data_IF_378659909588
#
_entry.id   IF_378659909588
#
_cell.length_a   1.000
_cell.length_b   1.000
_cell.length_c   1.000
_cell.angle_alpha   90.00
_cell.angle_beta   90.00
_cell.angle_gamma   90.00
#
_symmetry.space_group_name_H-M   'P 1'
#
loop_
_entity.id
_entity.type
_entity.pdbx_description
1 polymer ?
#
# COMPACT_ATOMS: atom_id res chain seq x y z
N UNK A 1 3.17 2.89 15.15
CA UNK A 1 2.88 4.36 15.83
C UNK A 1 1.21 4.40 15.12
N UNK A 2 0.28 4.11 16.51
CA UNK A 2 -1.11 3.93 16.03
C UNK A 2 -1.85 5.21 15.25
N UNK A 3 -1.94 5.47 14.17
CA UNK A 3 -2.61 6.52 13.24
C UNK A 3 -4.12 6.71 13.58
N UNK A 4 -4.42 7.46 15.35
CA UNK A 4 -5.01 7.90 15.49
C UNK A 4 -6.58 8.43 14.89
N UNK A 5 -6.08 8.72 13.65
CA UNK A 5 -7.17 9.99 13.02
C UNK A 5 -7.94 9.41 11.75
N UNK A 6 -7.44 8.32 10.65
CA UNK A 6 -7.91 7.83 10.19
C UNK A 6 -9.06 6.46 10.54
N UNK A 7 -8.46 5.70 11.16
CA UNK A 7 -9.56 4.24 11.59
C UNK A 7 -10.69 4.61 12.43
N UNK A 8 -10.69 6.20 13.03
CA UNK A 8 -12.13 6.50 13.69
C UNK A 8 -12.55 6.74 12.43
N UNK A 9 -12.38 7.14 11.67
CA UNK A 9 -13.09 7.72 10.23
C UNK A 9 -13.77 7.19 9.46
N UNK A 10 -13.24 5.86 9.04
CA UNK A 10 -13.69 5.04 8.18
C UNK A 10 -14.87 4.17 9.19
N UNK A 11 -16.07 3.72 8.47
CA UNK A 11 -16.97 2.21 8.93
C UNK A 11 -16.16 0.91 8.92
N UNK A 12 -16.78 0.23 9.37
CA UNK A 12 -16.59 -1.20 9.66
C UNK A 12 -16.62 -1.76 8.37
N UNK A 13 -17.77 -1.08 7.60
CA UNK A 13 -17.71 -2.33 6.10
C UNK A 13 -16.58 -1.35 4.81
N UNK A 14 -16.36 0.00 5.36
CA UNK A 14 -15.15 0.62 4.41
C UNK A 14 -13.71 -0.47 4.96
N UNK A 15 -13.71 -0.48 6.13
CA UNK A 15 -12.17 -0.95 6.57
C UNK A 15 -12.16 -2.42 5.75
N UNK A 16 -12.99 -3.24 6.20
CA UNK A 16 -13.58 -4.63 5.76
C UNK A 16 -13.50 -5.14 4.10
N UNK A 17 -13.50 -3.59 3.39
CA UNK A 17 -13.81 -3.69 2.13
C UNK A 17 -11.83 -3.95 2.22
N UNK A 18 -11.52 -2.25 2.52
CA UNK A 18 -9.85 -1.94 1.90
C UNK A 18 -9.35 -2.96 2.54
N UNK A 19 -9.19 -3.40 3.64
CA UNK A 19 -8.17 -4.82 4.08
C UNK A 19 -8.21 -6.34 3.07
N UNK A 20 -9.58 -6.34 2.80
CA UNK A 20 -9.81 -7.36 1.76
C UNK A 20 -9.38 -6.97 0.48
N UNK A 21 -9.02 -5.89 -0.25
CA UNK A 21 -8.93 -5.95 -1.17
C UNK A 21 -6.91 -5.71 -0.78
N UNK A 22 -6.25 -5.10 0.09
CA UNK A 22 -5.16 -5.25 0.75
C UNK A 22 -4.42 -6.58 0.72
N UNK A 23 -5.17 -7.99 1.35
CA UNK A 23 -5.05 -9.23 1.17
C UNK A 23 -4.64 -10.03 -0.13
N UNK A 24 -5.68 -9.37 -1.15
CA UNK A 24 -5.33 -9.39 -2.66
C UNK A 24 -4.42 -9.02 -3.64
N UNK A 25 -3.97 -7.99 -3.03
CA UNK A 25 -3.05 -7.24 -3.18
C UNK A 25 -1.52 -8.08 -3.23
N UNK A 26 -1.74 -8.74 -1.27
CA UNK A 26 -0.76 -9.20 -0.88
C UNK A 26 -0.08 -10.95 -1.98
N UNK A 27 -1.15 -11.60 -2.07
CA UNK A 27 -1.45 -12.82 -3.06
C UNK A 27 -0.62 -12.72 -4.23
N UNK A 28 -0.44 -11.55 -4.82
CA UNK A 28 -0.01 -10.85 -5.91
C UNK A 28 1.15 -9.97 -6.51
N UNK A 29 1.63 -9.91 -5.38
CA UNK A 29 2.28 -9.05 -5.10
C UNK A 29 3.97 -9.43 -4.73
N UNK A 30 4.40 -10.70 -4.38
CA UNK A 30 5.46 -11.21 -4.19
C UNK A 30 6.55 -11.21 -5.72
N UNK A 31 6.41 -10.83 -6.69
CA UNK A 31 7.29 -10.65 -7.54
C UNK A 31 7.61 -8.94 -7.02
N UNK A 32 6.67 -7.92 -6.55
CA UNK A 32 7.60 -6.79 -6.01
C UNK A 32 8.95 -6.54 -5.37
N UNK A 33 8.40 -7.32 -4.43
CA UNK A 33 9.96 -7.29 -3.41
C UNK A 33 10.99 -8.06 -3.96
N UNK A 34 10.84 -9.17 -4.83
CA UNK A 34 11.77 -9.21 -6.08
C UNK A 34 12.70 -8.13 -6.79
N UNK A 35 12.00 -7.36 -7.44
CA UNK A 35 12.18 -6.15 -8.24
C UNK A 35 12.54 -5.06 -7.54
N UNK A 36 11.90 -4.55 -6.31
CA UNK A 36 12.57 -3.03 -5.59
C UNK A 36 12.83 -3.51 -4.28
N UNK A 37 13.26 -4.56 -3.76
CA UNK A 37 14.00 -5.24 -2.41
C UNK A 37 13.21 -4.63 -1.14
N UNK A 38 13.30 -4.03 -0.33
CA UNK A 38 12.96 -2.95 0.80
C UNK A 38 12.67 -1.90 0.35
N UNK A 39 12.60 -1.38 -0.70
CA UNK A 39 12.20 0.10 -1.37
C UNK A 39 10.64 0.14 -2.47
N UNK A 40 9.96 -0.41 -2.87
CA UNK A 40 8.95 -0.53 -3.03
C UNK A 40 7.90 1.16 -3.07
N UNK A 41 7.93 1.12 -4.50
CA UNK A 41 7.17 2.50 -4.74
C UNK A 41 5.27 2.48 -3.97
N UNK A 42 5.32 3.54 -3.35
CA UNK A 42 3.66 3.76 -2.56
C UNK A 42 2.67 3.47 -4.06
N UNK A 43 2.64 4.63 -5.24
CA UNK A 43 2.11 4.07 -5.87
C UNK A 43 1.73 2.70 -6.79
N UNK A 44 2.73 1.62 -6.47
CA UNK A 44 2.29 0.10 -6.84
C UNK A 44 1.03 0.30 -5.42
N UNK A 45 0.52 0.54 -4.69
CA UNK A 45 -0.06 0.36 -3.92
C UNK A 45 -1.67 0.31 -4.35
N UNK A 46 -3.07 -0.17 -3.34
CA UNK A 46 -4.01 -0.34 -3.95
C UNK A 46 -5.08 0.66 -3.18
N UNK A 47 -4.02 1.31 -2.28
CA UNK A 47 -4.52 2.50 -1.21
C UNK A 47 -3.59 3.36 -0.95
N UNK A 48 -3.67 4.67 -0.40
CA UNK A 48 -2.33 4.99 0.66
C UNK A 48 -2.36 4.43 1.51
N UNK A 49 -1.33 4.60 2.00
CA UNK A 49 -0.13 3.75 3.27
C UNK A 49 -1.32 4.18 4.36
N UNK A 50 -1.57 5.39 4.58
CA UNK A 50 -2.66 5.75 5.92
C UNK A 50 -3.49 5.43 6.11
N UNK A 51 -4.82 5.06 4.91
CA UNK A 51 -6.11 4.68 4.81
C UNK A 51 -5.79 2.90 4.81
N UNK A 52 -4.33 2.62 4.29
CA UNK A 52 -4.15 0.81 4.67
C UNK A 52 -3.92 0.68 6.08
N UNK A 53 -3.52 1.14 6.70
CA UNK A 53 -2.95 1.45 7.85
C UNK A 53 -4.45 1.51 9.13
N UNK A 54 -4.85 2.84 8.65
CA UNK A 54 -6.34 3.12 9.24
C UNK A 54 -7.42 2.15 9.46
N UNK A 55 -7.44 1.06 7.90
CA UNK A 55 -8.45 0.08 7.98
C UNK A 55 -8.11 -1.08 8.85
N UNK A 56 -6.42 -1.57 8.99
CA UNK A 56 -6.23 -2.66 9.38
C UNK A 56 -6.10 -1.99 10.80
N UNK A 57 -6.05 -1.72 11.17
CA UNK A 57 -6.46 -1.06 12.98
C UNK A 57 -7.72 -0.64 13.59
N UNK A 58 -8.56 -0.53 12.27
CA UNK A 58 -10.24 -0.60 12.62
C UNK A 58 -10.39 -2.45 12.80
N UNK A 59 -9.86 -2.95 12.00
CA UNK A 59 -10.52 -4.12 11.89
C UNK A 59 -9.73 -4.98 12.69
N UNK A 60 -8.45 -4.52 13.26
CA UNK A 60 -8.07 -5.23 14.66
C UNK A 60 -8.61 -5.14 15.50
N UNK A 61 -8.95 -3.72 15.75
CA UNK A 61 -9.49 -3.30 17.10
C UNK A 61 -10.74 -3.98 17.47
N UNK A 62 -11.44 -4.54 15.92
CA UNK A 62 -12.75 -5.33 15.59
C UNK A 62 -12.09 -6.80 16.41
N UNK A 63 -11.77 -7.00 15.85
CA UNK A 63 -11.28 -8.54 16.19
C UNK A 63 -10.93 -8.74 17.53
N UNK A 64 -10.53 -8.08 18.16
CA UNK A 64 -9.54 -8.09 19.04
C UNK A 64 -10.81 -8.34 20.32
N UNK A 65 -11.98 -6.97 20.11
CA UNK A 65 -13.11 -6.99 20.88
C UNK A 65 -14.05 -8.45 20.79
N UNK A 66 -13.68 -9.38 19.96
CA UNK A 66 -14.44 -10.66 19.45
C UNK A 66 -13.77 -12.02 20.09
N UNK A 67 -12.43 -10.98 20.37
CA UNK A 67 -11.48 -12.54 20.75
C UNK A 67 -10.58 -13.32 19.86
N UNK A 68 -11.12 -12.82 19.10
CA UNK A 68 -10.35 -13.35 17.53
C UNK A 68 -9.24 -12.99 17.05
N UNK A 69 -8.51 -13.51 18.19
CA UNK A 69 -6.26 -13.21 18.69
C UNK A 69 -5.68 -13.98 16.98
N UNK A 70 -5.99 -15.01 16.79
CA UNK A 70 -5.52 -15.59 15.44
C UNK A 70 -5.69 -14.36 14.15
N UNK A 71 -6.96 -13.43 13.96
CA UNK A 71 -7.21 -12.86 12.94
C UNK A 71 -6.21 -11.48 13.67
N UNK A 72 -6.08 -10.96 14.77
CA UNK A 72 -5.73 -9.83 14.76
C UNK A 72 -4.47 -10.20 14.43
N UNK A 73 -3.37 -10.91 14.94
CA UNK A 73 -2.03 -11.85 14.87
C UNK A 73 -1.92 -11.34 13.12
N UNK A 74 -2.80 -11.99 12.38
CA UNK A 74 -2.58 -11.88 10.77
C UNK A 74 -2.37 -10.62 9.91
N UNK A 75 -3.30 -10.15 10.72
CA UNK A 75 -3.28 -8.47 10.47
C UNK A 75 -2.09 -7.53 10.84
N UNK A 76 -1.64 -7.64 12.38
CA UNK A 76 -0.14 -7.08 12.54
C UNK A 76 1.24 -7.90 11.78
N UNK A 77 0.84 -9.07 11.51
CA UNK A 77 2.20 -9.65 10.27
C UNK A 77 1.67 -9.19 9.00
N UNK A 78 0.45 -8.40 8.53
CA UNK A 78 0.30 -7.94 7.35
C UNK A 78 0.68 -6.45 7.08
N UNK A 79 0.26 -5.72 8.56
CA UNK A 79 0.71 -4.36 8.70
C UNK A 79 2.45 -3.65 8.29
N UNK A 80 3.09 -4.90 8.89
CA UNK A 80 4.61 -5.11 8.85
C UNK A 80 4.94 -4.92 7.21
N UNK A 81 4.20 -5.51 6.28
CA UNK A 81 4.52 -5.22 4.88
C UNK A 81 4.28 -3.99 4.63
N UNK A 82 3.88 -2.79 5.34
CA UNK A 82 3.27 -1.71 4.71
C UNK A 82 5.11 -0.81 4.96
N UNK A 83 5.84 -1.26 5.28
CA UNK A 83 7.26 -0.52 5.92
C UNK A 83 8.05 -0.57 4.68
N UNK A 84 8.09 -1.81 4.22
CA UNK A 84 8.23 -2.28 2.32
C UNK A 84 8.27 -0.91 1.63
N UNK A 85 7.36 -0.35 1.36
CA UNK A 85 6.17 0.64 0.87
C UNK A 85 7.68 1.99 1.25
N UNK A 86 7.63 2.81 0.29
CA UNK A 86 8.64 4.41 0.44
C UNK A 86 7.71 4.93 -1.09
N UNK A 87 7.99 6.84 -0.43
CA UNK A 87 7.88 7.85 -1.51
C UNK A 87 8.50 6.94 -2.98
N UNK A 88 7.49 7.35 -3.87
CA UNK A 88 8.04 7.04 -5.42
C UNK A 88 9.31 7.34 -5.82
N UNK A 89 9.70 8.56 -5.20
CA UNK A 89 11.11 9.41 -5.55
C UNK A 89 12.02 8.49 -4.95
N UNK A 90 12.09 8.37 -3.26
CA UNK A 90 12.97 7.45 -2.43
C UNK A 90 13.01 6.24 -3.01
N UNK A 91 12.36 5.73 -3.99
CA UNK A 91 12.28 4.16 -4.16
C UNK A 91 13.05 4.16 -5.46
N UNK A 92 12.90 5.36 -6.19
CA UNK A 92 13.83 5.75 -7.23
C UNK A 92 15.15 6.04 -6.96
N UNK A 93 15.45 6.51 -6.14
CA UNK A 93 17.15 7.26 -5.18
C UNK A 93 17.87 6.09 -5.17
N UNK A 94 17.17 5.07 -4.50
CA UNK A 94 17.56 3.63 -4.11
C UNK A 94 17.68 2.49 -4.97
N UNK A 95 17.01 2.79 -5.72
CA UNK A 95 16.80 1.84 -7.05
C UNK A 95 17.99 2.58 -7.68
N UNK A 96 18.32 3.32 -7.99
CA UNK A 96 19.73 4.22 -9.04
C UNK A 96 20.89 4.06 -8.38
N UNK A 97 20.81 4.22 -6.83
CA UNK A 97 21.88 4.06 -6.14
C UNK A 97 22.70 2.45 -6.43
N UNK A 98 21.95 1.63 -6.77
CA UNK A 98 21.95 0.30 -6.67
C UNK A 98 22.96 -0.40 -7.90
N UNK A 99 22.84 0.27 -9.04
CA UNK A 99 23.10 -0.18 -10.36
C UNK A 99 24.43 1.49 -10.55
N UNK A 100 25.49 0.61 -11.38
CA UNK A 100 26.78 1.58 -11.25
C UNK A 100 27.10 2.43 -12.96
N UNK A 101 25.85 1.05 -13.24
CA UNK A 101 26.25 1.49 -14.95
C UNK A 101 24.70 2.45 -15.61
N UNK A 102 25.40 3.99 -16.21
CA UNK A 102 24.37 4.70 -16.42
C UNK A 102 23.55 4.43 -16.91
N UNK A 103 23.12 3.93 -18.39
CA UNK A 103 22.29 3.68 -19.35
C UNK A 103 21.52 2.80 -18.62
N UNK A 104 21.87 1.57 -17.94
CA UNK A 104 20.98 0.53 -17.02
C UNK A 104 19.91 1.18 -16.22
N UNK A 105 20.68 2.04 -15.47
CA UNK A 105 19.51 3.18 -14.45
C UNK A 105 18.60 3.83 -15.40
N UNK A 106 18.64 4.53 -16.61
CA UNK A 106 17.88 5.15 -17.30
C UNK A 106 17.03 4.41 -17.81
N UNK A 107 17.12 3.15 -18.42
CA UNK A 107 16.16 2.47 -18.98
C UNK A 107 15.55 1.66 -17.82
N UNK A 108 16.10 1.42 -16.67
CA UNK A 108 15.14 0.60 -15.97
C UNK A 108 14.16 1.81 -14.57
N UNK A 109 14.79 3.54 -15.26
CA UNK A 109 13.80 4.45 -14.33
C UNK A 109 12.83 4.42 -15.11
N UNK A 110 13.19 4.67 -16.50
CA UNK A 110 12.11 4.94 -17.22
C UNK A 110 10.54 3.54 -17.30
N UNK A 111 11.35 2.04 -17.55
CA UNK A 111 10.59 1.07 -17.47
C UNK A 111 9.85 1.13 -15.97
N UNK A 112 10.41 1.57 -14.71
CA UNK A 112 9.83 1.80 -13.74
C UNK A 112 8.72 3.27 -13.41
N UNK A 113 9.03 4.40 -13.86
CA UNK A 113 7.79 4.58 -14.34
C UNK A 113 6.55 4.28 -15.13
N UNK A 114 7.02 3.70 -16.20
CA UNK A 114 5.43 3.13 -17.17
C UNK A 114 4.95 1.97 -16.64
N UNK A 115 5.61 1.24 -15.34
CA UNK A 115 4.96 0.27 -14.63
C UNK A 115 4.11 1.13 -13.74
N UNK A 116 4.53 2.03 -12.73
CA UNK A 116 4.08 2.99 -12.08
C UNK A 116 2.65 3.56 -12.68
N UNK A 117 2.48 3.71 -14.27
CA UNK A 117 1.92 4.48 -14.97
C UNK A 117 0.85 3.58 -15.39
N UNK A 118 1.17 2.31 -15.73
CA UNK A 118 0.33 1.18 -16.14
C UNK A 118 -0.54 0.86 -15.17
N UNK A 119 -0.16 0.37 -13.96
CA UNK A 119 -0.59 0.03 -12.99
C UNK A 119 -1.83 0.77 -12.12
N UNK A 120 -1.31 2.05 -12.49
CA UNK A 120 -2.49 3.11 -12.09
C UNK A 120 -3.69 3.49 -13.35
N UNK A 121 -3.60 3.26 -14.47
CA UNK A 121 -4.22 3.02 -15.84
C UNK A 121 -4.90 1.87 -15.53
N UNK A 122 -4.36 0.60 -15.72
CA UNK A 122 -4.47 -0.51 -16.41
C UNK A 122 -4.45 -1.57 -15.45
N UNK A 123 -4.02 -1.64 -14.22
CA UNK A 123 -4.22 -2.33 -13.13
C UNK A 123 -4.79 -3.75 -12.86
N UNK A 124 -4.30 -5.07 -12.79
CA UNK A 124 -5.23 -5.45 -12.07
C UNK A 124 -5.23 -5.65 -10.29
N UNK A 125 -4.00 -5.04 -10.19
CA UNK A 125 -3.73 -5.15 -8.42
C UNK A 125 -3.83 -4.07 -8.05
N UNK A 126 -4.27 -2.44 -8.46
CA UNK A 126 -4.71 -1.27 -8.15
C UNK A 126 -6.30 -0.59 -9.12
N UNK A 127 -6.68 -0.37 -8.24
CA UNK A 127 -8.20 0.05 -9.20
C UNK A 127 -8.11 1.77 -9.21
N UNK A 128 -7.68 2.13 -10.12
CA UNK A 128 -7.31 3.28 -10.50
C UNK A 128 -8.41 4.40 -9.86
N UNK A 129 -9.49 3.96 -9.85
CA UNK A 129 -11.17 4.69 -9.54
C UNK A 129 -11.28 4.58 -8.14
N UNK A 130 -10.82 3.30 -7.90
CA UNK A 130 -10.66 3.22 -5.91
C UNK A 130 -9.83 4.02 -5.51
N UNK A 131 -8.33 4.41 -6.19
CA UNK A 131 -7.85 4.84 -5.60
C UNK A 131 -8.31 6.17 -5.85
N UNK A 132 -8.33 7.21 -6.77
CA UNK A 132 -8.95 8.63 -6.88
C UNK A 132 -10.22 8.69 -6.07
N UNK A 133 -10.75 7.58 -5.63
CA UNK A 133 -12.24 7.84 -4.07
C UNK A 133 -11.61 8.12 -3.18
N UNK A 134 -10.48 6.91 -2.75
CA UNK A 134 -9.96 6.93 -1.72
C UNK A 134 -9.15 8.48 -1.18
N UNK A 135 -8.52 9.00 -2.33
CA UNK A 135 -7.78 10.46 -2.10
C UNK A 135 -8.97 11.43 -1.86
N UNK A 136 -9.86 11.26 -2.91
CA UNK A 136 -11.19 12.31 -2.37
C UNK A 136 -11.63 11.72 -0.80
N UNK A 137 -11.35 10.67 -0.54
CA UNK A 137 -12.34 10.30 0.94
C UNK A 137 -11.07 11.09 1.92
N UNK A 138 -9.79 10.72 1.68
CA UNK A 138 -8.58 11.48 2.80
C UNK A 138 -9.42 12.96 3.22
N UNK A 139 -9.28 13.86 1.61
CA UNK A 139 -9.27 15.23 1.83
C UNK A 139 -10.55 15.64 2.59
N UNK A 140 -11.96 14.74 2.19
CA UNK A 140 -13.26 14.58 3.18
C UNK A 140 -12.87 14.21 4.67
N UNK A 141 -11.75 13.71 5.40
CA UNK A 141 -11.53 13.09 5.94
C UNK A 141 -10.77 14.05 7.00
N UNK A 142 -10.09 14.82 6.45
CA UNK A 142 -9.13 16.25 6.73
C UNK A 142 -9.88 17.18 7.30
N UNK A 143 -11.04 17.35 6.78
CA UNK A 143 -11.61 18.84 7.59
C UNK A 143 -13.03 18.46 8.29
#
# INVERSE_FOLDING_TARGET
MRLKGISEKLTLDEAQNIVRVWGTHLEHSGGLMFLFGTSIPESLLPYPIDILQGAINKMEAFYYGKGLHDKVRLLEETEMSLTTYVSDEEAIDKFISSFSNSEFRKLMVEGLQDTQKNQAQNGFLVDGKLWELSKARIEELEQ
#
